data_IF_571400598831
#
_entry.id   IF_571400598831
#
_cell.length_a   1.000
_cell.length_b   1.000
_cell.length_c   1.000
_cell.angle_alpha   90.00
_cell.angle_beta   90.00
_cell.angle_gamma   90.00
#
_symmetry.space_group_name_H-M   'P 1'
#
loop_
_entity.id
_entity.type
_entity.pdbx_description
1 polymer ?
#
# COMPACT_ATOMS: atom_id res chain seq x y z
N UNK A 1 21.88 -3.62 10.41
CA UNK A 1 21.53 -2.05 9.87
C UNK A 1 20.32 -2.04 10.39
N UNK A 2 20.05 -0.57 11.58
CA UNK A 2 18.72 -0.41 11.73
C UNK A 2 18.06 0.08 10.41
N UNK A 3 16.60 -0.22 10.46
CA UNK A 3 16.14 0.25 9.32
C UNK A 3 15.84 1.78 9.33
N UNK A 4 15.00 2.10 8.23
CA UNK A 4 14.38 3.94 8.00
C UNK A 4 13.22 3.71 8.47
N UNK A 5 12.56 4.29 9.29
CA UNK A 5 11.52 4.49 9.50
C UNK A 5 10.78 6.34 9.17
N UNK A 6 9.94 5.98 8.38
CA UNK A 6 9.21 7.57 8.02
C UNK A 6 7.95 8.09 8.73
N UNK A 7 7.93 8.89 9.27
CA UNK A 7 7.18 9.75 10.19
C UNK A 7 5.84 10.54 9.17
N UNK A 8 4.52 9.77 8.31
CA UNK A 8 4.42 10.45 7.69
C UNK A 8 3.25 11.83 8.08
N UNK A 9 2.70 12.66 7.03
CA UNK A 9 1.90 13.92 7.72
C UNK A 9 0.61 13.45 7.06
N UNK A 10 -0.67 12.72 7.99
CA UNK A 10 -1.59 12.68 7.29
C UNK A 10 -2.61 13.73 7.04
N UNK A 11 -3.26 13.46 6.79
CA UNK A 11 -4.32 14.17 5.76
C UNK A 11 -5.11 15.31 7.21
N UNK A 12 -5.38 14.25 8.32
CA UNK A 12 -6.20 14.84 9.10
C UNK A 12 -5.66 15.19 10.88
N UNK A 13 -6.07 16.31 10.97
CA UNK A 13 -4.97 16.80 11.93
C UNK A 13 -5.07 16.11 13.37
N UNK A 14 -6.13 15.95 13.32
CA UNK A 14 -6.15 15.20 14.64
C UNK A 14 -4.92 14.03 14.69
N UNK A 15 -4.86 13.20 13.83
CA UNK A 15 -3.81 11.99 13.43
C UNK A 15 -2.59 12.44 13.81
N UNK A 16 -1.96 13.66 13.15
CA UNK A 16 -0.68 14.06 13.62
C UNK A 16 -0.34 14.47 15.31
N UNK A 17 -1.10 14.36 15.91
CA UNK A 17 -0.84 13.86 17.59
C UNK A 17 -0.13 13.27 17.88
N UNK A 18 -0.46 11.90 16.63
CA UNK A 18 -0.11 10.13 17.04
C UNK A 18 1.35 10.46 16.99
N UNK A 19 2.01 10.94 15.99
CA UNK A 19 3.23 11.04 15.39
C UNK A 19 4.28 11.35 16.45
N UNK A 20 3.76 11.71 17.84
CA UNK A 20 4.80 12.00 18.59
C UNK A 20 5.09 10.82 19.65
N UNK A 21 4.01 10.19 20.30
CA UNK A 21 4.01 8.67 20.10
C UNK A 21 4.87 7.57 19.66
N UNK A 22 4.55 7.42 18.47
CA UNK A 22 5.19 6.72 17.19
C UNK A 22 6.80 6.72 17.03
N UNK A 23 6.78 8.36 17.31
CA UNK A 23 8.49 8.65 16.80
C UNK A 23 8.99 8.23 18.27
N UNK A 24 8.17 8.41 19.46
CA UNK A 24 9.24 7.88 20.63
C UNK A 24 9.26 6.04 20.63
N UNK A 25 8.50 5.60 19.79
CA UNK A 25 8.58 3.65 19.97
C UNK A 25 9.60 3.72 18.84
N UNK A 26 9.44 4.47 17.55
CA UNK A 26 10.45 3.70 16.87
C UNK A 26 12.13 4.09 17.36
N UNK A 27 12.32 5.83 18.37
CA UNK A 27 13.61 5.98 18.90
C UNK A 27 13.97 4.75 19.76
N UNK A 28 13.29 4.34 20.44
CA UNK A 28 13.32 2.55 21.49
C UNK A 28 13.84 1.47 20.66
N UNK A 29 13.09 1.50 19.32
CA UNK A 29 13.61 0.27 18.71
C UNK A 29 15.11 0.83 17.92
N UNK A 30 15.63 2.06 17.48
CA UNK A 30 17.13 2.60 17.38
C UNK A 30 16.98 2.59 15.59
N UNK A 31 16.05 2.82 15.22
CA UNK A 31 15.13 3.34 13.69
C UNK A 31 15.94 4.88 13.31
N UNK A 32 16.53 4.46 11.94
CA UNK A 32 16.83 5.97 11.82
C UNK A 32 15.61 6.67 11.36
N UNK A 33 15.26 7.76 11.54
CA UNK A 33 13.75 8.10 11.70
C UNK A 33 13.96 9.61 10.47
N UNK A 34 13.24 9.52 9.47
CA UNK A 34 12.94 10.44 8.77
C UNK A 34 11.56 11.00 8.89
N UNK A 35 10.99 12.09 9.14
CA UNK A 35 10.30 12.99 9.19
C UNK A 35 9.50 13.95 8.17
N UNK A 36 8.49 13.62 7.70
CA UNK A 36 7.82 14.50 6.70
C UNK A 36 7.80 16.01 7.08
N UNK A 37 7.69 16.94 6.18
CA UNK A 37 8.04 18.56 6.77
C UNK A 37 6.66 18.92 6.82
N UNK A 38 6.69 20.09 7.53
CA UNK A 38 5.37 20.43 7.95
C UNK A 38 4.83 21.86 6.77
N UNK A 39 5.26 21.24 5.36
CA UNK A 39 4.94 22.02 4.30
C UNK A 39 3.45 21.68 3.70
N UNK A 40 3.25 22.78 3.45
CA UNK A 40 1.48 23.54 2.68
C UNK A 40 1.78 22.51 1.48
N UNK A 41 0.33 21.60 1.52
CA UNK A 41 0.03 20.91 -0.02
C UNK A 41 0.52 19.39 -0.04
N UNK A 42 1.32 19.60 1.35
CA UNK A 42 2.52 17.83 1.42
C UNK A 42 1.82 17.06 2.38
N UNK A 43 1.24 15.81 2.03
CA UNK A 43 0.25 14.70 2.82
C UNK A 43 0.81 13.60 2.87
N UNK A 44 0.69 12.51 3.80
CA UNK A 44 0.97 11.31 3.29
C UNK A 44 0.07 10.42 4.52
N UNK A 45 -0.75 9.34 3.56
CA UNK A 45 -0.72 8.19 5.38
C UNK A 45 -0.40 7.19 4.84
N UNK A 46 -0.74 6.33 5.76
CA UNK A 46 0.14 4.87 5.28
C UNK A 46 -0.07 4.21 4.92
N UNK A 47 -2.12 3.73 5.05
CA UNK A 47 -2.62 2.60 4.20
C UNK A 47 -2.78 2.99 2.92
N UNK A 48 -2.08 4.37 2.08
CA UNK A 48 -2.21 4.51 0.82
C UNK A 48 -0.37 4.01 0.23
N UNK A 49 0.58 3.06 1.11
CA UNK A 49 1.43 2.69 0.55
C UNK A 49 1.66 1.18 0.62
N UNK A 50 2.29 0.73 -0.29
CA UNK A 50 3.03 -0.32 0.14
C UNK A 50 4.65 -0.39 -0.72
N UNK A 51 5.26 -0.75 0.53
CA UNK A 51 6.89 -0.67 -0.31
C UNK A 51 7.35 -2.03 -0.09
N UNK A 52 7.94 -2.17 -1.58
CA UNK A 52 8.27 -3.78 -1.71
C UNK A 52 9.85 -3.70 -2.11
N UNK A 53 10.68 -3.91 -0.86
CA UNK A 53 11.82 -3.82 -0.33
C UNK A 53 12.90 -4.36 -1.33
N UNK A 54 12.53 -6.00 -1.61
CA UNK A 54 13.00 -6.36 -2.64
C UNK A 54 13.30 -5.88 -4.13
N UNK A 55 12.08 -5.35 -4.38
CA UNK A 55 12.22 -4.91 -5.86
C UNK A 55 11.88 -3.68 -6.33
N UNK A 56 12.28 -3.22 -4.53
CA UNK A 56 12.74 -2.03 -5.02
C UNK A 56 11.43 -0.74 -5.35
N UNK A 57 10.42 -1.29 -5.24
CA UNK A 57 9.06 -0.59 -5.70
C UNK A 57 8.34 0.25 -4.35
N UNK A 58 7.53 1.47 -5.04
CA UNK A 58 7.05 1.53 -3.81
C UNK A 58 5.75 1.66 -5.16
N UNK A 59 4.30 0.95 -4.53
CA UNK A 59 2.79 1.46 -4.82
C UNK A 59 2.39 2.62 -4.19
N UNK A 60 1.37 3.63 -4.58
CA UNK A 60 1.01 4.82 -3.51
C UNK A 60 -0.85 4.72 -4.09
N UNK A 61 -1.63 4.98 -3.62
CA UNK A 61 -2.95 6.03 -3.84
C UNK A 61 -2.54 7.55 -3.93
N UNK A 62 -3.24 8.04 -4.65
CA UNK A 62 -3.66 9.65 -4.26
C UNK A 62 -4.92 10.34 -3.43
N UNK A 63 -5.68 9.50 -2.97
CA UNK A 63 -7.10 9.94 -2.24
C UNK A 63 -5.99 10.45 -1.28
N UNK A 64 -5.19 10.11 -0.33
CA UNK A 64 -5.21 10.59 0.78
C UNK A 64 -4.01 11.16 1.31
N UNK A 65 -2.94 10.85 0.07
CA UNK A 65 -1.86 11.39 -0.33
C UNK A 65 -1.87 12.38 -1.49
N UNK A 66 -0.82 13.46 -1.27
CA UNK A 66 -0.70 14.40 -2.51
C UNK A 66 1.32 13.94 -3.05
N UNK A 67 0.53 14.24 -4.35
CA UNK A 67 2.02 13.56 -5.55
C UNK A 67 3.30 14.56 -4.57
N UNK A 68 3.85 15.75 -4.38
CA UNK A 68 4.74 16.02 -3.13
C UNK A 68 4.93 15.12 -2.14
N UNK A 69 4.14 14.17 -1.62
CA UNK A 69 3.77 13.75 -0.39
C UNK A 69 4.46 12.29 -0.34
N UNK A 70 4.17 11.65 -2.19
CA UNK A 70 4.45 10.33 -2.14
C UNK A 70 5.89 10.70 -2.87
N UNK A 71 6.42 11.82 -3.28
CA UNK A 71 7.73 11.91 -4.11
C UNK A 71 8.79 11.56 -2.86
N UNK A 72 8.16 12.79 -2.11
CA UNK A 72 9.45 12.48 -0.54
C UNK A 72 9.47 11.28 0.28
N UNK A 73 8.28 10.63 -0.11
CA UNK A 73 8.12 8.89 0.44
C UNK A 73 9.62 8.33 -0.48
N UNK A 74 9.06 8.39 -1.92
CA UNK A 74 9.76 7.99 -2.82
C UNK A 74 11.38 7.74 -2.71
N UNK A 75 11.43 9.44 -2.72
CA UNK A 75 13.13 10.09 -2.39
C UNK A 75 14.21 9.43 -1.74
N UNK A 76 13.06 9.40 -0.05
CA UNK A 76 13.80 8.88 0.95
C UNK A 76 14.16 7.21 1.13
N UNK A 77 13.22 6.55 0.67
CA UNK A 77 13.04 5.13 0.17
C UNK A 77 13.70 4.56 -0.96
N UNK A 78 14.77 5.89 -1.50
CA UNK A 78 15.32 5.48 -2.86
C UNK A 78 14.49 4.49 -3.74
N UNK A 79 13.31 4.68 -3.86
CA UNK A 79 12.92 3.58 -4.98
C UNK A 79 13.14 3.77 -6.44
N UNK A 80 13.32 2.58 -7.08
CA UNK A 80 13.58 2.64 -8.41
C UNK A 80 12.39 2.43 -9.12
N UNK A 81 11.31 2.53 -8.90
CA UNK A 81 9.93 2.37 -9.47
C UNK A 81 8.68 2.89 -8.58
N UNK A 82 8.07 3.89 -9.09
CA UNK A 82 7.07 4.36 -8.45
C UNK A 82 5.38 4.07 -9.28
N UNK A 83 4.69 3.12 -8.58
CA UNK A 83 3.24 3.03 -9.66
C UNK A 83 2.26 3.60 -8.56
N UNK A 84 1.83 4.64 -9.46
CA UNK A 84 0.57 5.34 -8.86
C UNK A 84 -0.77 4.23 -9.06
N UNK A 85 -1.70 4.03 -8.11
CA UNK A 85 -2.65 3.30 -7.94
C UNK A 85 -3.51 3.85 -8.00
N UNK A 86 -4.91 4.31 -8.35
CA UNK A 86 -6.20 5.59 -8.17
C UNK A 86 -7.36 4.51 -8.22
N UNK A 87 -8.39 5.05 -7.23
CA UNK A 87 -9.61 4.06 -7.32
C UNK A 87 -10.82 4.34 -5.89
N UNK A 88 -11.89 4.18 -6.14
CA UNK A 88 -12.76 4.36 -5.56
C UNK A 88 -12.68 3.93 -4.09
N UNK A 89 -11.73 3.35 -3.40
CA UNK A 89 -11.38 2.89 -2.20
C UNK A 89 -10.73 4.53 -1.68
N UNK A 90 -11.04 4.33 -0.05
CA UNK A 90 -10.70 5.42 0.43
C UNK A 90 -8.77 5.38 1.08
N UNK A 91 -8.57 4.27 0.99
CA UNK A 91 -7.01 4.35 1.12
C UNK A 91 -6.59 3.39 -0.27
N UNK A 92 -5.66 2.61 -0.75
CA UNK A 92 -4.89 2.07 -1.80
C UNK A 92 -4.77 0.51 -1.26
N UNK A 93 -5.10 0.09 0.30
CA UNK A 93 -4.93 -1.18 1.10
C UNK A 93 -6.69 -1.35 0.80
N UNK A 94 -7.19 -0.98 0.55
CA UNK A 94 -8.84 -1.23 0.59
C UNK A 94 -8.94 -2.09 -0.66
N UNK A 95 -8.17 -1.79 -1.28
CA UNK A 95 -8.38 -2.64 -3.04
C UNK A 95 -7.63 -3.16 -3.46
N UNK A 96 -6.55 -2.72 -2.81
CA UNK A 96 -5.12 -3.66 -3.23
C UNK A 96 -4.42 -4.32 -2.45
N UNK A 97 -3.24 -5.42 -2.52
CA UNK A 97 -1.99 -5.55 -2.15
C UNK A 97 -1.21 -6.28 -3.02
N UNK A 98 -0.20 -6.26 -2.62
CA UNK A 98 0.90 -7.30 -2.89
C UNK A 98 1.02 -8.20 -2.44
N UNK A 99 1.61 -9.50 -2.96
CA UNK A 99 1.95 -10.82 -2.07
C UNK A 99 3.42 -10.93 -2.27
N UNK A 100 3.73 -11.59 -1.61
CA UNK A 100 5.17 -11.63 -1.46
C UNK A 100 5.89 -13.10 -1.30
N UNK A 101 7.11 -13.51 -2.01
CA UNK A 101 7.78 -14.93 -1.44
C UNK A 101 8.17 -14.93 -0.56
N UNK A 102 8.70 -16.11 -0.28
CA UNK A 102 9.78 -16.64 1.06
C UNK A 102 11.16 -15.65 0.76
N UNK A 103 11.67 -15.09 -0.19
CA UNK A 103 12.36 -14.41 -0.07
C UNK A 103 12.53 -12.87 -0.50
N UNK A 104 11.00 -12.42 -0.35
CA UNK A 104 10.46 -11.02 -0.26
C UNK A 104 10.22 -10.58 -1.40
N UNK A 105 10.46 -11.05 -2.36
CA UNK A 105 9.88 -10.23 -3.73
C UNK A 105 8.91 -10.24 -4.23
N UNK A 106 8.14 -9.58 -5.01
CA UNK A 106 6.48 -9.70 -5.23
C UNK A 106 6.45 -10.77 -6.03
N UNK A 107 5.59 -11.87 -5.85
CA UNK A 107 5.54 -12.63 -6.93
C UNK A 107 4.11 -13.09 -7.09
N UNK A 108 3.18 -11.99 -6.77
CA UNK A 108 1.69 -12.10 -7.24
C UNK A 108 1.14 -10.41 -7.05
N UNK A 109 -0.24 -10.21 -7.40
CA UNK A 109 -0.99 -8.65 -6.42
C UNK A 109 -1.95 -9.45 -6.41
N UNK A 110 -3.07 -8.92 -5.85
CA UNK A 110 -4.72 -9.29 -5.20
C UNK A 110 -5.00 -7.99 -5.94
N UNK A 111 -6.25 -7.54 -6.54
CA UNK A 111 -6.79 -6.06 -6.66
C UNK A 111 -8.11 -6.15 -7.21
N UNK A 112 -9.01 -5.29 -6.97
CA UNK A 112 -10.22 -5.35 -7.16
C UNK A 112 -10.40 -3.88 -8.42
N UNK A 113 -9.92 -4.70 -9.65
CA UNK A 113 -9.92 -3.68 -10.77
C UNK A 113 -10.99 -3.30 -11.14
N UNK A 114 -11.87 -3.15 -11.13
CA UNK A 114 -13.86 -2.90 -10.79
C UNK A 114 -13.61 -1.68 -9.91
N UNK A 115 -12.77 -1.20 -8.68
CA UNK A 115 -12.78 -0.25 -8.45
C UNK A 115 -11.52 0.70 -8.84
N UNK A 116 -10.98 1.03 -9.66
CA UNK A 116 -9.74 1.46 -9.69
C UNK A 116 -9.84 2.21 -11.40
N UNK A 117 -9.15 3.37 -11.50
CA UNK A 117 -9.54 4.01 -12.84
C UNK A 117 -8.62 3.44 -13.78
N UNK A 118 -8.97 3.73 -14.98
CA UNK A 118 -8.59 2.44 -16.28
C UNK A 118 -7.35 2.86 -16.51
N UNK A 119 -6.63 3.73 -16.20
CA UNK A 119 -5.05 4.42 -16.13
C UNK A 119 -4.36 3.44 -15.05
N UNK A 120 -4.97 3.79 -13.73
CA UNK A 120 -4.14 2.82 -12.68
C UNK A 120 -4.46 0.79 -13.17
N UNK A 121 -5.50 0.78 -13.46
CA UNK A 121 -5.82 -0.41 -14.24
C UNK A 121 -4.67 -1.06 -15.35
N UNK A 122 -3.97 -0.64 -15.90
CA UNK A 122 -3.60 -0.01 -17.20
C UNK A 122 -1.69 -0.13 -16.48
N UNK A 123 -1.43 0.65 -15.82
CA UNK A 123 -0.38 0.79 -14.47
C UNK A 123 -0.03 -0.70 -14.15
N UNK A 124 -1.17 -1.22 -13.19
CA UNK A 124 -1.12 -2.91 -12.94
C UNK A 124 -0.55 -3.83 -13.51
N UNK A 125 -1.51 -3.73 -14.59
CA UNK A 125 -1.37 -5.00 -15.93
C UNK A 125 0.71 -4.50 -16.10
N UNK A 126 0.32 -3.16 -16.35
CA UNK A 126 2.05 -3.19 -17.66
C UNK A 126 3.00 -3.56 -16.27
N UNK A 127 2.72 -2.85 -14.77
CA UNK A 127 3.63 -3.95 -14.11
C UNK A 127 3.77 -5.03 -14.14
N UNK A 128 2.78 -6.00 -13.67
CA UNK A 128 2.66 -7.38 -13.50
C UNK A 128 3.37 -8.37 -14.46
N UNK A 129 2.87 -7.61 -15.91
CA UNK A 129 3.17 -8.18 -16.73
C UNK A 129 5.34 -8.08 -17.27
N UNK A 130 5.65 -6.82 -16.41
CA UNK A 130 7.45 -6.76 -16.74
C UNK A 130 7.78 -7.75 -15.82
N UNK A 131 6.86 -8.23 -14.53
CA UNK A 131 7.75 -8.93 -13.60
C UNK A 131 7.37 -10.54 -14.01
N UNK A 132 6.28 -10.66 -14.62
CA UNK A 132 5.65 -11.78 -15.30
C UNK A 132 5.16 -12.43 -14.39
N UNK A 133 4.34 -12.35 -14.11
CA UNK A 133 3.64 -12.22 -12.25
C UNK A 133 1.89 -11.97 -12.18
N UNK A 134 1.04 -12.99 -12.14
CA UNK A 134 -0.44 -13.07 -11.85
C UNK A 134 -1.05 -12.02 -11.28
N UNK A 135 -2.05 -11.83 -11.63
CA UNK A 135 -3.03 -10.38 -10.75
C UNK A 135 -4.10 -10.88 -10.29
N UNK A 136 -4.31 -11.49 -9.47
CA UNK A 136 -5.07 -11.87 -8.86
C UNK A 136 -6.64 -10.87 -8.72
N UNK A 137 -7.78 -10.90 -9.61
CA UNK A 137 -8.69 -10.08 -9.72
C UNK A 137 -10.08 -10.24 -8.67
N UNK A 138 -10.21 -9.41 -7.48
CA UNK A 138 -11.27 -9.87 -6.81
C UNK A 138 -12.40 -9.22 -7.04
N UNK A 139 -14.01 -9.22 -6.70
CA UNK A 139 -14.87 -8.97 -6.36
C UNK A 139 -15.21 -7.35 -5.59
N UNK A 140 -15.85 -6.22 -5.52
CA UNK A 140 -15.68 -5.22 -4.61
C UNK A 140 -16.22 -5.71 -3.64
N UNK A 141 -17.08 -6.53 -2.93
CA UNK A 141 -17.07 -7.40 -2.25
C UNK A 141 -15.90 -7.95 -1.07
N UNK A 142 -14.85 -8.42 -1.75
CA UNK A 142 -14.13 -8.60 -1.42
C UNK A 142 -12.75 -7.40 -0.91
N UNK A 143 -13.23 -6.62 -1.24
CA UNK A 143 -12.39 -4.80 -1.03
C UNK A 143 -13.30 -3.92 -0.22
N UNK A 144 -13.67 -2.83 -0.69
CA UNK A 144 -14.47 -2.01 -0.01
C UNK A 144 -15.74 -2.07 0.24
N UNK A 145 -16.22 -2.96 -0.82
CA UNK A 145 -17.54 -3.14 -1.36
C UNK A 145 -18.10 -2.36 -2.08
N UNK A 146 -19.36 -2.01 -2.49
CA UNK A 146 -20.45 -1.62 -2.93
C UNK A 146 -20.91 -0.21 -2.62
N UNK A 147 -21.98 0.96 -3.27
CA UNK A 147 -22.48 2.09 -2.53
C UNK A 147 -23.50 0.90 -1.42
N UNK A 148 -23.81 0.11 -1.68
CA UNK A 148 -25.16 -0.35 -1.08
C UNK A 148 -25.02 -1.55 -0.01
N UNK A 149 -23.44 -1.95 -0.02
CA UNK A 149 -22.85 -2.99 0.66
C UNK A 149 -21.81 -3.38 0.91
N UNK A 150 -20.74 -2.64 2.60
CA UNK A 150 -19.93 -2.16 3.21
C UNK A 150 -19.20 -3.81 2.37
N UNK A 151 -17.78 -4.12 2.26
CA UNK A 151 -16.74 -5.01 1.65
C UNK A 151 -16.41 -5.90 2.72
N UNK A 152 -15.66 -6.78 2.68
CA UNK A 152 -14.93 -7.45 3.70
C UNK A 152 -13.15 -6.88 4.00
N UNK A 153 -12.89 -6.08 3.39
CA UNK A 153 -11.58 -5.49 3.42
C UNK A 153 -11.02 -6.38 3.53
N UNK A 154 -10.69 -7.60 2.61
CA UNK A 154 -9.68 -8.61 2.60
C UNK A 154 -8.33 -8.09 2.00
N UNK A 155 -8.08 -7.08 1.41
CA UNK A 155 -7.20 -6.52 0.60
C UNK A 155 -6.60 -5.62 1.70
N UNK A 156 -6.76 -5.25 2.87
CA UNK A 156 -6.49 -4.93 4.02
C UNK A 156 -5.35 -5.07 4.85
N UNK A 157 -4.77 -5.77 3.84
CA UNK A 157 -3.50 -7.20 4.24
C UNK A 157 -2.00 -6.64 4.77
N UNK A 158 -1.58 -7.41 5.32
CA UNK A 158 0.09 -7.09 6.08
C UNK A 158 0.64 -8.16 5.02
N UNK A 159 1.50 -8.11 4.17
CA UNK A 159 2.30 -8.73 3.60
C UNK A 159 3.67 -8.55 3.97
N UNK A 160 3.83 -10.00 4.25
CA UNK A 160 5.30 -10.16 4.92
C UNK A 160 5.90 -11.10 3.76
N UNK A 161 7.38 -11.80 3.70
CA UNK A 161 7.72 -12.93 3.16
C UNK A 161 7.06 -13.78 3.06
N UNK A 162 6.86 -14.57 2.46
CA UNK A 162 5.63 -15.88 2.53
C UNK A 162 4.47 -16.11 3.15
N UNK A 163 4.12 -14.63 3.53
CA UNK A 163 2.85 -14.77 4.07
C UNK A 163 2.09 -13.74 3.92
N UNK A 164 0.93 -13.91 3.84
CA UNK A 164 -0.26 -12.71 3.68
C UNK A 164 -1.04 -12.56 5.19
N UNK A 165 -0.98 -11.76 5.49
CA UNK A 165 -1.72 -11.37 6.98
C UNK A 165 -3.41 -10.73 6.77
N UNK A 166 -4.69 -11.01 6.22
CA UNK A 166 -5.66 -10.21 5.95
C UNK A 166 -6.90 -10.34 6.93
N UNK A 167 -7.18 -9.61 6.65
CA UNK A 167 -8.61 -9.88 7.93
C UNK A 167 -9.88 -10.67 7.43
N UNK A 168 -10.24 -11.08 6.21
CA UNK A 168 -11.22 -12.24 6.03
C UNK A 168 -10.75 -12.88 4.80
N UNK A 169 -11.19 -14.20 4.72
CA UNK A 169 -10.63 -15.00 3.47
C UNK A 169 -11.21 -14.07 2.23
N UNK A 170 -10.89 -14.56 1.62
CA UNK A 170 -11.23 -13.91 -0.37
C UNK A 170 -12.73 -14.96 -0.84
N UNK A 171 -13.42 -14.89 -1.57
CA UNK A 171 -14.64 -15.01 -1.81
C UNK A 171 -14.54 -15.69 -2.75
N UNK A 172 -13.27 -16.21 -3.47
CA UNK A 172 -12.73 -17.41 -4.19
C UNK A 172 -11.54 -17.66 -3.68
N UNK A 173 -11.74 -19.28 -2.74
CA UNK A 173 -10.83 -19.92 -2.05
C UNK A 173 -9.67 -20.45 -2.88
N UNK A 174 -9.31 -20.29 -4.29
CA UNK A 174 -8.44 -20.78 -4.85
C UNK A 174 -7.63 -19.64 -4.89
N UNK A 175 -7.46 -17.86 -4.87
CA UNK A 175 -6.63 -17.68 -3.87
C UNK A 175 -6.02 -17.45 -3.20
N UNK A 176 -6.76 -18.05 -1.78
CA UNK A 176 -6.01 -17.90 -0.57
C UNK A 176 -5.01 -19.11 -0.45
N UNK A 177 -5.35 -20.36 -2.06
CA UNK A 177 -4.34 -21.23 -1.86
C UNK A 177 -3.25 -21.00 -2.75
N UNK A 178 -3.13 -19.75 -3.13
CA UNK A 178 -2.17 -19.21 -4.64
C UNK A 178 -1.12 -18.13 -4.09
N UNK A 179 -2.09 -17.15 -3.05
CA UNK A 179 -1.11 -16.68 -2.19
C UNK A 179 -0.04 -16.68 -1.19
#
# INVERSE_FOLDING_TARGET
QNGLAIILRAGEPQRRIENRLVKRCLEHLELEIAEMPDKAGMRADGGEFYFCKKNNVLFSGLKRNTSIGVEFVAERLNVNELVILEGEGFHLDTFFTPVLNKSGCICSVVACTALMTTESKNALYKFADSLDIPVFEIPPNDAIGTKSKVGNFATNALPLPGTLIHPSPFSNPDIDKKI
#
